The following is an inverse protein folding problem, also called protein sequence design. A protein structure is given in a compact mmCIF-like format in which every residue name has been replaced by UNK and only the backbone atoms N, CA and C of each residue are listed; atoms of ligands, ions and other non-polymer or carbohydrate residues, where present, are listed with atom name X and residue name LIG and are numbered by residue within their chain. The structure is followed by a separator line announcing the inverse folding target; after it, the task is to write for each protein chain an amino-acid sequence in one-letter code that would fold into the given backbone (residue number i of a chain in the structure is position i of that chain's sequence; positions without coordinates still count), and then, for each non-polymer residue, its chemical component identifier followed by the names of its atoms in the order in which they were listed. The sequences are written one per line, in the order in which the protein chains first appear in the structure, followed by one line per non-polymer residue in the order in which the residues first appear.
data_IF_931476693295
#
_entry.id   IF_931476693295
#
_cell.length_a   1.000
_cell.length_b   1.000
_cell.length_c   1.000
_cell.angle_alpha   90.00
_cell.angle_beta   90.00
_cell.angle_gamma   90.00
#
_symmetry.space_group_name_H-M   'P 1'
#
loop_
_entity.id
_entity.type
_entity.pdbx_description
1 polymer ?
#
# COMPACT_ATOMS: atom_id res chain seq x y z
N UNK A 1 6.83 -27.50 -18.20
CA UNK A 1 5.96 -27.17 -19.12
C UNK A 1 5.38 -25.53 -19.13
N UNK A 2 6.46 -24.95 -19.18
CA UNK A 2 5.65 -23.36 -19.47
C UNK A 2 4.38 -22.70 -20.14
N UNK A 3 3.45 -22.82 -19.97
CA UNK A 3 1.70 -22.33 -21.18
C UNK A 3 2.17 -21.23 -20.67
N UNK A 4 2.11 -20.29 -21.76
CA UNK A 4 1.95 -19.14 -21.71
C UNK A 4 0.54 -18.28 -22.25
N UNK A 5 -0.41 -17.72 -21.87
CA UNK A 5 -1.38 -17.05 -22.27
C UNK A 5 -1.51 -15.93 -22.42
N UNK A 6 -1.64 -15.13 -23.26
CA UNK A 6 -2.07 -13.91 -23.74
C UNK A 6 -3.81 -13.89 -23.35
N UNK A 7 -4.26 -12.99 -22.45
CA UNK A 7 -5.46 -12.88 -21.95
C UNK A 7 -5.85 -11.70 -23.18
N UNK A 8 -7.14 -12.29 -23.70
CA UNK A 8 -7.40 -11.35 -24.84
C UNK A 8 -8.16 -10.08 -24.44
N UNK A 9 -7.31 -8.66 -25.02
CA UNK A 9 -7.54 -7.49 -24.65
C UNK A 9 -7.19 -6.61 -23.61
N UNK A 10 -6.44 -7.12 -23.07
CA UNK A 10 -5.49 -7.21 -22.23
C UNK A 10 -3.70 -6.61 -22.48
N UNK A 11 -2.85 -6.09 -21.82
CA UNK A 11 -1.35 -6.04 -22.35
C UNK A 11 -0.90 -7.08 -21.04
N UNK A 12 -1.26 -8.08 -21.18
CA UNK A 12 -0.92 -9.27 -19.61
C UNK A 12 -0.91 -10.37 -20.33
N UNK A 13 0.61 -10.43 -19.83
CA UNK A 13 1.05 -12.28 -20.32
C UNK A 13 1.07 -13.04 -19.03
N UNK A 14 0.41 -13.94 -18.94
CA UNK A 14 0.30 -14.71 -18.06
C UNK A 14 1.78 -15.86 -18.53
N UNK A 15 2.62 -16.27 -17.65
CA UNK A 15 3.02 -17.48 -17.64
C UNK A 15 3.24 -18.56 -16.07
N UNK A 16 2.80 -19.71 -16.43
CA UNK A 16 2.70 -20.98 -15.61
C UNK A 16 4.20 -21.26 -15.24
N UNK A 17 4.88 -21.02 -13.80
CA UNK A 17 5.86 -22.07 -13.97
C UNK A 17 6.37 -21.53 -12.46
N UNK A 18 7.34 -22.94 -11.76
CA UNK A 18 7.53 -22.56 -10.57
C UNK A 18 8.74 -21.46 -10.55
N UNK A 19 8.56 -20.46 -9.14
CA UNK A 19 9.25 -19.17 -9.21
C UNK A 19 10.62 -20.00 -8.45
N UNK A 20 10.51 -20.78 -7.42
CA UNK A 20 11.12 -20.93 -6.24
C UNK A 20 12.34 -21.79 -6.99
N UNK A 21 12.29 -22.46 -8.55
CA UNK A 21 13.47 -22.85 -9.26
C UNK A 21 13.86 -21.65 -9.86
N UNK A 22 15.42 -21.48 -9.68
CA UNK A 22 16.12 -20.51 -10.20
C UNK A 22 15.95 -20.39 -11.87
N UNK A 23 16.49 -21.65 -12.66
CA UNK A 23 16.31 -21.75 -13.63
C UNK A 23 14.61 -21.67 -14.16
N UNK A 24 13.83 -22.36 -13.71
CA UNK A 24 12.29 -21.80 -14.12
C UNK A 24 12.32 -20.32 -14.44
N UNK A 25 12.75 -19.73 -13.03
CA UNK A 25 12.58 -18.61 -12.99
C UNK A 25 13.02 -17.02 -13.96
N UNK A 26 14.72 -17.83 -14.40
CA UNK A 26 15.49 -17.07 -15.25
C UNK A 26 15.08 -17.28 -16.75
N UNK A 27 14.37 -18.36 -16.90
CA UNK A 27 13.61 -18.66 -18.33
C UNK A 27 12.83 -17.85 -18.53
N UNK A 28 11.38 -16.94 -17.43
CA UNK A 28 10.64 -16.58 -17.77
C UNK A 28 10.52 -15.32 -17.62
N UNK A 29 11.94 -14.57 -17.10
CA UNK A 29 12.10 -13.33 -16.68
C UNK A 29 13.16 -12.83 -18.03
N UNK A 30 12.28 -12.06 -18.97
CA UNK A 30 12.77 -11.22 -19.76
C UNK A 30 13.79 -10.07 -19.44
N UNK A 31 14.45 -9.70 -20.29
CA UNK A 31 15.89 -8.39 -19.23
C UNK A 31 14.33 -6.97 -19.47
N UNK A 32 13.14 -7.35 -19.71
CA UNK A 32 12.61 -5.72 -19.85
C UNK A 32 11.57 -5.46 -18.66
N UNK A 33 11.44 -6.18 -17.62
CA UNK A 33 11.12 -5.85 -16.35
C UNK A 33 11.74 -5.17 -15.77
N UNK A 34 11.26 -3.57 -14.73
CA UNK A 34 12.09 -2.64 -14.11
C UNK A 34 11.84 -2.98 -12.95
N UNK A 35 10.17 -3.81 -12.56
CA UNK A 35 9.78 -3.87 -11.06
C UNK A 35 9.52 -5.34 -11.21
N UNK A 36 9.69 -5.88 -9.86
CA UNK A 36 9.61 -7.12 -9.71
C UNK A 36 8.63 -7.32 -8.64
N UNK A 37 7.55 -7.37 -8.32
CA UNK A 37 6.82 -7.99 -7.31
C UNK A 37 5.85 -9.56 -6.83
N UNK A 38 6.53 -10.01 -5.67
CA UNK A 38 6.45 -11.12 -5.29
C UNK A 38 5.69 -11.49 -4.11
N UNK A 39 4.24 -12.05 -4.10
CA UNK A 39 3.21 -12.10 -3.55
C UNK A 39 2.78 -13.74 -3.82
N UNK A 40 3.35 -14.47 -2.73
CA UNK A 40 3.04 -15.95 -2.53
C UNK A 40 2.24 -16.16 -0.87
N UNK A 41 2.29 -17.70 -0.88
CA UNK A 41 1.17 -17.38 0.27
C UNK A 41 2.45 -18.47 1.57
N UNK A 42 3.72 -18.92 1.35
CA UNK A 42 4.25 -19.28 2.15
C UNK A 42 5.49 -18.46 2.42
N UNK A 43 5.90 -18.74 3.11
CA UNK A 43 7.11 -17.79 4.15
C UNK A 43 8.66 -18.04 3.24
N UNK A 44 8.82 -19.08 2.87
CA UNK A 44 9.93 -20.33 2.72
C UNK A 44 10.19 -19.69 1.20
N UNK A 45 8.64 -19.78 0.35
CA UNK A 45 8.63 -19.66 -1.10
C UNK A 45 9.06 -18.22 -1.70
N UNK A 46 8.46 -17.64 -0.85
CA UNK A 46 8.65 -15.98 -0.91
C UNK A 46 10.15 -15.63 -0.59
N UNK A 47 10.58 -16.18 0.17
CA UNK A 47 12.14 -15.90 0.53
C UNK A 47 12.48 -16.31 -0.86
N UNK A 48 12.96 -17.63 -1.17
CA UNK A 48 13.27 -18.37 -1.88
C UNK A 48 13.12 -17.40 -3.38
N UNK A 49 12.07 -17.07 -3.91
CA UNK A 49 12.03 -16.26 -5.32
C UNK A 49 12.56 -14.88 -4.57
N UNK A 50 12.37 -14.41 -3.61
CA UNK A 50 13.39 -13.21 -3.37
C UNK A 50 14.78 -13.15 -3.60
N UNK A 51 15.52 -14.64 -3.21
CA UNK A 51 17.08 -14.61 -3.26
C UNK A 51 17.41 -14.87 -4.84
N UNK A 52 16.20 -15.86 -5.59
CA UNK A 52 16.65 -15.85 -6.83
C UNK A 52 16.64 -14.59 -7.84
N UNK A 53 15.58 -14.10 -7.28
CA UNK A 53 15.33 -12.71 -8.32
C UNK A 53 16.84 -11.83 -7.92
N UNK A 54 17.56 -11.46 -6.60
CA UNK A 54 18.36 -11.00 -6.49
C UNK A 54 19.66 -11.69 -6.79
N UNK A 55 19.76 -12.89 -7.21
CA UNK A 55 20.50 -13.64 -8.13
C UNK A 55 21.10 -13.41 -9.45
N UNK A 56 19.72 -12.74 -9.87
CA UNK A 56 19.12 -12.56 -11.46
C UNK A 56 19.73 -11.00 -11.51
N UNK A 57 19.10 -10.36 -10.62
CA UNK A 57 19.39 -8.77 -10.85
C UNK A 57 19.34 -8.11 -9.60
N UNK A 58 20.72 -7.53 -8.97
CA UNK A 58 20.94 -6.87 -7.43
C UNK A 58 20.15 -5.51 -7.86
N UNK A 59 20.20 -5.02 -8.68
CA UNK A 59 19.55 -3.55 -8.75
C UNK A 59 18.29 -2.98 -9.08
N UNK A 60 17.48 -4.60 -9.74
CA UNK A 60 16.23 -4.48 -9.75
C UNK A 60 14.91 -3.38 -8.62
N UNK A 61 14.28 -3.37 -9.00
CA UNK A 61 13.09 -2.83 -7.88
C UNK A 61 12.59 -4.07 -7.45
N UNK A 62 12.50 -4.40 -6.29
CA UNK A 62 11.48 -5.74 -5.89
C UNK A 62 10.66 -5.10 -4.50
N UNK A 63 9.35 -5.20 -4.92
CA UNK A 63 8.17 -5.55 -3.82
C UNK A 63 7.73 -6.62 -3.56
N UNK A 64 7.85 -6.69 -1.76
CA UNK A 64 7.99 -8.17 -1.60
C UNK A 64 6.56 -7.90 -0.20
N UNK A 65 5.59 -8.75 -0.62
CA UNK A 65 4.61 -8.92 0.05
C UNK A 65 4.99 -9.56 1.68
N UNK A 66 5.00 -9.10 2.50
CA UNK A 66 4.98 -10.18 3.92
C UNK A 66 3.68 -10.13 4.51
N UNK A 67 3.18 -11.40 4.96
CA UNK A 67 2.17 -11.80 5.51
C UNK A 67 2.23 -12.14 6.91
N UNK A 68 3.53 -12.58 6.83
CA UNK A 68 3.57 -13.12 8.33
C UNK A 68 4.67 -11.61 9.21
N UNK A 69 4.60 -11.32 8.69
CA UNK A 69 5.86 -9.87 9.79
C UNK A 69 7.13 -10.43 10.39
N UNK A 70 7.60 -10.96 9.61
CA UNK A 70 8.86 -11.98 9.87
C UNK A 70 10.28 -11.69 8.77
N UNK A 71 10.03 -11.03 7.89
CA UNK A 71 11.06 -10.65 6.40
C UNK A 71 11.80 -8.84 7.10
N UNK A 72 11.37 -8.63 8.07
CA UNK A 72 12.37 -7.71 8.76
C UNK A 72 13.77 -7.98 8.56
N UNK A 73 14.21 -9.09 8.40
CA UNK A 73 15.53 -9.60 8.02
C UNK A 73 16.26 -9.56 6.68
N UNK A 74 15.48 -8.88 5.94
CA UNK A 74 15.58 -8.04 4.02
C UNK A 74 15.98 -6.94 4.16
N UNK A 75 15.65 -6.05 5.56
CA UNK A 75 15.63 -4.53 5.37
C UNK A 75 16.99 -3.47 4.86
N UNK A 76 17.72 -4.76 4.68
CA UNK A 76 20.05 -4.18 4.32
C UNK A 76 19.53 -4.17 2.98
N UNK A 77 18.71 -4.29 2.08
CA UNK A 77 18.53 -4.00 0.71
C UNK A 77 17.58 -3.40 0.21
N UNK A 78 18.32 -2.01 -0.08
CA UNK A 78 17.97 -0.63 -0.38
C UNK A 78 17.18 -0.72 -1.81
N UNK A 79 17.12 -1.88 -2.35
CA UNK A 79 15.91 -1.96 -3.92
C UNK A 79 15.26 -2.49 -3.39
N UNK A 80 14.60 -3.22 -2.21
CA UNK A 80 13.71 -4.02 -1.92
C UNK A 80 12.50 -3.08 -1.05
N UNK A 81 11.65 -3.39 -1.32
CA UNK A 81 10.43 -2.50 -0.55
C UNK A 81 9.61 -3.85 0.09
N UNK A 82 9.32 -4.22 1.06
CA UNK A 82 8.80 -4.89 2.00
C UNK A 82 7.26 -4.24 2.23
N UNK A 83 5.94 -4.65 1.74
CA UNK A 83 4.77 -4.56 1.97
C UNK A 83 4.36 -5.03 2.80
N UNK A 84 3.95 -4.77 4.05
CA UNK A 84 3.71 -5.19 5.73
C UNK A 84 2.37 -5.05 5.41
N UNK A 85 1.29 -6.73 5.36
CA UNK A 85 0.05 -6.91 4.81
C UNK A 85 -0.48 -7.43 6.27
N UNK A 86 0.41 -7.17 7.52
CA UNK A 86 -0.32 -7.64 9.01
C UNK A 86 -0.63 -6.01 9.55
N UNK A 87 0.64 -5.01 9.35
CA UNK A 87 0.31 -3.80 9.55
C UNK A 87 -0.75 -2.91 8.69
N UNK A 88 -0.90 -2.89 7.53
CA UNK A 88 -2.10 -2.90 6.43
C UNK A 88 -3.10 -3.14 7.27
N UNK A 89 -3.44 -4.26 7.58
CA UNK A 89 -4.67 -4.60 7.71
C UNK A 89 -4.91 -4.20 8.89
N UNK A 90 -3.86 -4.41 10.12
CA UNK A 90 -3.96 -3.75 11.37
C UNK A 90 -4.69 -2.16 11.62
N UNK A 91 -4.26 -1.57 10.53
CA UNK A 91 -4.09 -0.19 10.57
C UNK A 91 -5.73 0.50 10.12
N UNK A 92 -5.93 -0.88 8.97
CA UNK A 92 -7.40 -0.85 8.95
C UNK A 92 -8.85 -1.04 9.57
N UNK A 93 -8.37 -2.12 10.95
CA UNK A 93 -9.28 -2.77 11.43
C UNK A 93 -9.16 -1.53 12.64
N UNK A 94 -7.66 -1.13 13.27
CA UNK A 94 -7.93 -0.12 14.28
C UNK A 94 -9.29 0.69 14.03
N UNK A 95 -9.23 1.92 12.29
CA UNK A 95 -9.96 2.59 12.10
C UNK A 95 -11.75 2.17 12.46
N UNK A 96 -11.93 0.89 12.58
CA UNK A 96 -13.20 0.73 12.85
C UNK A 96 -13.64 0.93 14.56
N UNK A 97 -12.23 1.32 15.08
CA UNK A 97 -12.34 1.58 16.94
C UNK A 97 -13.19 3.04 16.83
N UNK A 98 -14.04 3.33 17.97
CA UNK A 98 -14.73 4.57 18.32
C UNK A 98 -13.60 5.50 18.40
N UNK A 99 -13.43 6.74 18.26
CA UNK A 99 -12.56 8.20 19.10
C UNK A 99 -11.33 7.65 18.31
N UNK A 100 -10.78 6.87 17.29
CA UNK A 100 -9.73 6.78 16.63
C UNK A 100 -9.87 7.25 15.56
N UNK A 101 -8.28 8.28 15.21
CA UNK A 101 -8.40 8.56 13.80
C UNK A 101 -7.97 7.76 12.76
N UNK A 102 -8.47 8.01 11.49
CA UNK A 102 -8.02 7.26 10.18
C UNK A 102 -7.39 8.03 9.94
N UNK A 103 -5.43 7.13 9.72
CA UNK A 103 -4.59 7.72 8.89
C UNK A 103 -5.12 7.72 7.50
N UNK A 104 -4.84 8.63 6.54
CA UNK A 104 -4.82 8.12 4.79
C UNK A 104 -4.12 7.60 4.69
N UNK A 105 -3.98 6.68 4.25
CA UNK A 105 -3.04 5.52 3.49
C UNK A 105 -2.88 6.20 2.62
N UNK A 106 -1.94 6.70 1.45
CA UNK A 106 -1.53 6.58 0.28
C UNK A 106 -1.82 7.84 -0.18
N UNK A 107 -1.83 9.06 0.64
CA UNK A 107 -1.74 10.49 0.44
C UNK A 107 -0.45 10.87 0.89
N UNK A 108 0.14 12.34 -0.25
CA UNK A 108 1.36 12.77 0.43
C UNK A 108 2.15 11.97 0.68
N UNK A 109 3.35 12.06 1.45
CA UNK A 109 4.93 11.06 1.59
C UNK A 109 4.39 10.05 2.47
N UNK A 110 2.61 10.00 2.77
CA UNK A 110 2.56 8.51 3.56
C UNK A 110 2.94 8.96 5.20
N UNK A 111 3.54 10.06 5.68
CA UNK A 111 4.25 10.12 7.06
C UNK A 111 3.18 10.78 8.30
N UNK A 112 1.66 10.63 7.93
CA UNK A 112 0.80 10.87 8.54
C UNK A 112 0.20 12.40 8.48
N UNK A 113 0.18 12.94 7.02
CA UNK A 113 0.07 14.26 6.47
C UNK A 113 -1.53 15.04 6.53
N UNK A 114 -2.29 13.67 6.14
CA UNK A 114 -3.80 13.73 6.52
C UNK A 114 -4.24 12.52 6.94
N UNK A 115 -5.19 13.17 7.98
CA UNK A 115 -6.02 12.57 8.71
C UNK A 115 -7.65 12.48 8.44
N UNK A 116 -8.30 11.34 8.31
CA UNK A 116 -9.51 11.36 8.35
C UNK A 116 -10.17 11.00 9.79
N UNK A 117 -11.39 12.01 10.23
CA UNK A 117 -12.13 12.11 11.53
C UNK A 117 -13.53 11.82 11.51
N UNK A 118 -14.09 11.17 11.89
CA UNK A 118 -15.40 10.71 11.89
C UNK A 118 -15.77 12.04 12.94
N UNK A 119 -16.81 12.65 12.40
CA UNK A 119 -17.40 14.00 13.58
C UNK A 119 -18.85 13.36 14.06
N UNK A 120 -18.90 12.89 15.60
CA UNK A 120 -20.24 12.34 16.11
C UNK A 120 -20.88 13.91 16.42
N UNK A 121 -22.46 13.64 16.58
CA UNK A 121 -23.19 14.29 16.93
C UNK A 121 -23.35 14.60 18.41
N UNK A 122 -23.07 16.09 18.42
CA UNK A 122 -22.81 16.54 19.95
C UNK A 122 -21.44 17.06 20.06
N UNK A 123 -20.75 16.84 19.48
CA UNK A 123 -19.04 17.25 18.97
C UNK A 123 -18.53 18.86 19.02
N UNK A 124 -17.67 19.13 19.42
CA UNK A 124 -17.29 20.73 19.30
C UNK A 124 -16.99 21.11 18.02
N UNK A 125 -16.91 19.78 16.98
CA UNK A 125 -16.52 20.80 15.31
C UNK A 125 -17.89 20.46 15.27
N UNK A 126 -18.94 20.30 15.24
CA UNK A 126 -20.76 19.74 14.97
C UNK A 126 -21.28 21.08 14.91
N UNK A 127 -21.61 21.19 13.89
CA UNK A 127 -22.65 22.29 13.24
C UNK A 127 -21.84 23.75 13.03
N UNK A 128 -20.64 23.70 13.07
CA UNK A 128 -19.79 25.17 13.25
C UNK A 128 -19.13 25.11 11.67
N UNK A 129 -18.82 26.23 11.36
CA UNK A 129 -18.08 26.61 10.02
C UNK A 129 -16.44 26.03 9.91
N UNK A 130 -16.26 25.95 8.90
CA UNK A 130 -14.55 25.68 9.10
C UNK A 130 -13.79 26.90 9.42
N UNK A 131 -14.31 27.97 8.78
CA UNK A 131 -13.71 29.20 9.40
C UNK A 131 -13.40 29.65 10.66
N UNK A 132 -14.27 28.96 11.91
CA UNK A 132 -13.69 28.89 12.90
C UNK A 132 -12.48 28.39 13.29
N UNK A 133 -12.10 27.06 12.58
CA UNK A 133 -10.98 26.43 13.09
C UNK A 133 -9.80 26.71 12.19
N UNK A 134 -9.63 27.18 11.05
CA UNK A 134 -9.10 27.68 10.45
C UNK A 134 -7.90 28.79 10.47
N UNK A 135 -7.79 29.22 11.92
CA UNK A 135 -7.19 29.78 12.84
C UNK A 135 -6.19 29.33 13.03
N UNK A 136 -6.44 27.63 13.58
CA UNK A 136 -5.31 27.09 14.18
C UNK A 136 -3.95 26.51 13.54
N UNK A 137 -2.86 26.75 13.96
CA UNK A 137 -1.69 26.67 12.96
C UNK A 137 -1.39 25.41 13.27
N UNK A 138 -1.69 24.10 13.96
CA UNK A 138 -1.39 22.84 13.68
C UNK A 138 -1.47 22.03 12.75
N UNK A 139 -3.59 22.74 12.14
CA UNK A 139 -3.97 21.97 10.93
C UNK A 139 -4.39 22.41 10.19
N UNK A 140 -4.96 21.66 9.35
CA UNK A 140 -6.01 22.31 8.06
C UNK A 140 -7.07 21.70 7.87
N UNK A 141 -7.86 22.28 7.23
CA UNK A 141 -9.42 20.86 7.18
C UNK A 141 -9.32 21.42 5.53
N UNK A 142 -8.68 20.51 4.75
CA UNK A 142 -8.55 20.45 3.16
C UNK A 142 -9.89 19.95 2.61
N UNK A 143 -10.93 19.20 3.32
CA UNK A 143 -12.13 18.41 2.45
C UNK A 143 -13.00 18.04 3.61
N UNK A 144 -13.99 17.73 3.53
CA UNK A 144 -14.89 17.20 4.05
C UNK A 144 -16.16 16.16 3.28
N UNK A 145 -15.95 14.69 4.09
CA UNK A 145 -17.09 13.78 3.28
C UNK A 145 -18.51 14.13 4.23
N UNK A 146 -19.84 14.07 2.89
CA UNK A 146 -20.84 14.26 3.88
C UNK A 146 -21.53 13.89 2.81
N UNK A 147 -22.39 12.63 3.72
CA UNK A 147 -23.48 11.99 2.42
C UNK A 147 -22.66 11.41 1.22
N UNK A 148 -21.40 11.05 1.43
CA UNK A 148 -20.72 10.06 0.55
C UNK A 148 -20.23 11.32 -0.72
N UNK A 149 -20.37 12.34 -0.29
CA UNK A 149 -20.05 13.35 -1.21
C UNK A 149 -18.18 14.27 -0.56
N UNK A 150 -17.85 14.52 -0.98
CA UNK A 150 -16.37 15.15 -1.13
C UNK A 150 -17.11 16.57 -1.58
N UNK A 151 -16.68 17.47 -0.59
CA UNK A 151 -16.76 18.82 -0.01
C UNK A 151 -15.54 19.56 0.28
N UNK A 152 -15.06 20.44 -0.71
CA UNK A 152 -13.96 20.85 -0.97
C UNK A 152 -13.91 21.80 0.21
N UNK A 153 -12.97 22.14 1.36
CA UNK A 153 -13.35 23.29 2.29
C UNK A 153 -13.12 24.81 2.06
N UNK A 154 -14.10 25.38 2.36
CA UNK A 154 -14.12 26.80 2.24
C UNK A 154 -14.58 27.47 3.69
N UNK A 155 -14.34 28.73 3.84
CA UNK A 155 -14.50 29.09 5.13
C UNK A 155 -15.65 29.07 5.00
N UNK A 156 -17.15 29.55 4.54
CA UNK A 156 -18.21 29.06 4.96
C UNK A 156 -18.84 27.65 4.59
N UNK A 157 -18.01 27.00 4.54
CA UNK A 157 -18.66 25.36 5.06
C UNK A 157 -18.59 24.86 5.88
N UNK A 158 -19.88 24.50 6.08
CA UNK A 158 -20.29 23.89 7.31
C UNK A 158 -20.47 22.34 7.71
#
# INVERSE_FOLDING_TARGET
ITISQKLKGENITIQRFDPTSFEKLRLGIHEKFDIFMVIMDEKIDTFSVYQNLRKIDKNKEIYLLDKWGLLDEIDDDNHTKIIDALSILTSRLIGYLPDHPILADSIGLGKGEIMEVKVPIGSSFSYKKIGLFSTQKEFKIPMIYRHNKAITAQFGTM
#
